data_IF_874011589149
#
_entry.id   IF_874011589149
#
_cell.length_a   1.000
_cell.length_b   1.000
_cell.length_c   1.000
_cell.angle_alpha   90.00
_cell.angle_beta   90.00
_cell.angle_gamma   90.00
#
_symmetry.space_group_name_H-M   'P 1'
#
loop_
_entity.id
_entity.type
_entity.pdbx_description
1 polymer ?
#
# COMPACT_ATOMS: atom_id res chain seq x y z
N UNK A 1 -4.64 4.59 18.89
CA UNK A 1 -3.60 5.16 18.35
C UNK A 1 -2.18 4.89 19.26
N UNK A 2 -0.68 4.24 18.82
CA UNK A 2 0.02 3.70 19.38
C UNK A 2 1.18 4.45 19.59
N UNK A 3 2.08 4.49 20.09
CA UNK A 3 4.05 5.24 19.64
C UNK A 3 4.47 4.38 19.27
N UNK A 4 5.26 4.83 18.07
CA UNK A 4 6.31 4.26 17.28
C UNK A 4 7.00 3.07 17.98
N UNK A 5 7.86 2.77 19.25
CA UNK A 5 8.21 1.91 19.58
C UNK A 5 7.39 0.68 19.78
N UNK A 6 6.21 1.13 19.80
CA UNK A 6 5.26 -0.61 20.16
C UNK A 6 4.36 -0.97 18.73
N UNK A 7 5.20 -0.37 17.65
CA UNK A 7 5.07 -1.59 16.84
C UNK A 7 5.80 -2.56 16.37
N UNK A 8 5.84 -4.11 16.26
CA UNK A 8 6.71 -5.11 16.99
C UNK A 8 7.61 -5.07 15.83
N UNK A 9 8.93 -5.31 16.10
CA UNK A 9 10.09 -4.97 15.06
C UNK A 9 9.75 -6.57 13.97
N UNK A 10 9.20 -7.55 14.49
CA UNK A 10 9.38 -8.68 13.20
C UNK A 10 7.99 -8.32 12.37
N UNK A 11 7.55 -7.41 12.40
CA UNK A 11 6.28 -6.78 11.93
C UNK A 11 6.62 -6.90 10.23
N UNK A 12 6.14 -7.50 9.41
CA UNK A 12 6.16 -7.34 7.83
C UNK A 12 5.47 -5.92 7.07
N UNK A 13 6.28 -5.20 6.43
CA UNK A 13 6.68 -3.91 6.07
C UNK A 13 6.12 -3.64 4.73
N UNK A 14 5.06 -3.01 4.35
CA UNK A 14 4.94 -2.53 2.87
C UNK A 14 3.99 -0.84 2.98
N UNK A 15 4.94 -0.59 1.71
CA UNK A 15 3.89 0.98 1.69
C UNK A 15 3.54 0.56 0.07
N UNK A 16 2.45 0.76 0.31
CA UNK A 16 1.55 1.00 -1.15
C UNK A 16 1.28 2.35 -1.49
N UNK A 17 1.09 2.63 -2.69
CA UNK A 17 0.99 4.13 -3.11
C UNK A 17 -0.40 3.46 -4.30
N UNK A 18 -0.78 5.11 -4.26
CA UNK A 18 -2.32 5.41 -5.26
C UNK A 18 -1.45 6.67 -5.92
N UNK A 19 -1.05 6.49 -7.20
CA UNK A 19 -0.20 7.23 -8.49
C UNK A 19 -1.31 7.99 -8.56
N UNK A 20 -1.23 9.58 -8.72
CA UNK A 20 -1.92 10.65 -9.58
C UNK A 20 -0.70 11.16 -9.72
N UNK A 21 -0.12 11.53 -10.74
CA UNK A 21 0.50 12.15 -11.10
C UNK A 21 0.31 13.42 -12.20
N UNK A 22 -0.06 14.39 -11.33
CA UNK A 22 -0.93 15.40 -12.00
C UNK A 22 -0.55 16.35 -11.21
N UNK A 23 0.42 18.02 -11.53
CA UNK A 23 0.47 18.98 -10.68
C UNK A 23 -0.68 19.59 -10.21
N UNK A 24 -0.87 20.42 -9.92
CA UNK A 24 -1.58 21.60 -9.80
C UNK A 24 -1.81 22.55 -11.05
N UNK A 25 -2.22 22.86 -11.16
CA UNK A 25 -2.37 24.00 -12.62
C UNK A 25 -2.99 24.91 -12.58
N UNK A 26 -3.65 25.65 -13.59
CA UNK A 26 -4.79 27.03 -13.81
C UNK A 26 -5.93 26.32 -14.18
N UNK A 27 -5.34 25.13 -14.75
CA UNK A 27 -6.73 24.42 -15.46
C UNK A 27 -7.58 23.30 -14.65
N UNK A 28 -6.91 22.55 -13.43
CA UNK A 28 -6.85 21.61 -12.97
C UNK A 28 -6.23 22.21 -11.35
N UNK A 29 -7.15 22.92 -10.65
CA UNK A 29 -6.84 23.30 -9.00
C UNK A 29 -6.92 22.35 -8.02
N UNK A 30 -7.38 21.46 -8.42
CA UNK A 30 -7.21 20.58 -7.52
C UNK A 30 -7.06 18.80 -7.82
N UNK A 31 -6.27 18.79 -8.45
CA UNK A 31 -6.17 17.60 -9.08
C UNK A 31 -5.57 16.22 -7.92
N UNK A 32 -6.31 15.29 -7.67
CA UNK A 32 -6.21 13.81 -6.98
C UNK A 32 -4.70 13.59 -6.45
N UNK A 33 -4.05 13.43 -5.21
CA UNK A 33 -2.52 13.00 -4.10
C UNK A 33 -2.34 11.98 -5.12
N UNK A 34 -0.81 11.76 -4.92
CA UNK A 34 0.20 10.32 -4.79
C UNK A 34 -0.37 10.08 -3.44
N UNK A 35 -0.73 9.54 -2.82
CA UNK A 35 -0.74 9.24 -1.72
C UNK A 35 0.14 7.90 -1.48
N UNK A 36 0.65 7.61 -0.22
CA UNK A 36 1.38 6.40 0.24
C UNK A 36 1.46 6.05 1.63
N UNK A 37 0.58 4.82 1.67
CA UNK A 37 0.59 4.39 3.11
C UNK A 37 1.33 3.47 3.88
N UNK A 38 2.17 3.36 4.90
CA UNK A 38 3.27 2.69 5.47
C UNK A 38 2.40 1.68 5.79
N UNK A 39 2.40 0.63 6.01
CA UNK A 39 1.67 -0.37 6.82
C UNK A 39 2.21 -1.72 6.99
N UNK A 40 2.14 -2.32 8.57
CA UNK A 40 2.73 -3.41 8.76
C UNK A 40 1.67 -4.01 9.26
N UNK A 41 2.28 -5.54 9.39
CA UNK A 41 1.19 -6.82 9.75
C UNK A 41 2.12 -7.47 10.37
N UNK A 42 1.43 -7.83 12.19
CA UNK A 42 2.42 -8.76 12.71
C UNK A 42 2.12 -10.18 12.92
N UNK A 43 2.64 -11.42 13.25
CA UNK A 43 2.62 -12.90 13.57
C UNK A 43 1.13 -12.88 13.92
N UNK A 44 0.48 -12.33 15.07
CA UNK A 44 -0.92 -12.40 15.45
C UNK A 44 -1.90 -11.67 14.81
N UNK A 45 -2.11 -11.29 13.11
CA UNK A 45 -2.85 -10.79 12.92
C UNK A 45 -3.42 -9.28 13.21
N UNK A 46 -2.60 -8.54 13.94
CA UNK A 46 -2.90 -7.19 14.00
C UNK A 46 -2.01 -6.54 13.08
N UNK A 47 -2.43 -5.09 12.75
CA UNK A 47 -2.16 -4.23 11.21
C UNK A 47 -1.52 -2.76 11.88
N UNK A 48 -0.74 -2.56 11.74
CA UNK A 48 -0.29 -0.91 12.29
C UNK A 48 -0.26 -0.66 10.60
N UNK A 49 -1.38 0.92 10.65
CA UNK A 49 -1.11 2.05 9.96
C UNK A 49 0.58 2.81 10.45
N UNK A 50 0.99 3.02 9.99
CA UNK A 50 2.69 3.80 10.77
C UNK A 50 3.04 4.82 9.85
N UNK A 51 2.79 5.30 8.51
CA UNK A 51 2.80 6.76 8.91
C UNK A 51 2.07 6.67 7.05
N UNK A 52 1.80 7.92 6.65
CA UNK A 52 0.97 8.64 5.66
C UNK A 52 1.65 9.86 5.19
N UNK A 53 2.34 9.78 3.56
CA UNK A 53 2.79 10.90 2.79
C UNK A 53 1.54 10.68 1.54
N UNK A 54 1.29 12.51 1.16
CA UNK A 54 0.48 12.69 0.11
C UNK A 54 1.55 13.85 -0.66
N UNK A 55 0.72 13.97 -2.00
CA UNK A 55 1.62 14.89 -3.01
C UNK A 55 1.32 15.03 -3.74
N UNK A 56 0.99 16.42 -4.58
CA UNK A 56 0.27 16.63 -6.00
C UNK A 56 2.09 17.12 -7.14
N UNK A 57 2.18 16.20 -7.72
CA UNK A 57 3.90 15.82 -8.33
C UNK A 57 3.53 15.84 -9.64
N UNK A 58 4.85 15.97 -10.55
CA UNK A 58 4.82 16.26 -11.87
C UNK A 58 5.15 14.07 -11.93
N UNK A 59 5.14 13.07 -12.62
CA UNK A 59 5.41 12.15 -12.80
C UNK A 59 7.09 11.63 -12.28
N UNK A 60 7.99 12.47 -12.58
CA UNK A 60 9.32 12.10 -12.48
C UNK A 60 9.79 12.43 -10.83
N UNK A 61 9.40 13.60 -10.47
CA UNK A 61 9.08 14.26 -8.99
C UNK A 61 8.76 13.07 -8.10
N UNK A 62 7.51 12.41 -8.48
CA UNK A 62 6.33 11.46 -7.86
C UNK A 62 7.78 10.42 -8.24
N UNK A 63 8.17 10.02 -8.86
CA UNK A 63 9.31 8.83 -9.02
C UNK A 63 10.28 9.13 -7.71
N UNK A 64 11.40 10.23 -8.01
CA UNK A 64 11.99 11.00 -7.10
C UNK A 64 11.67 10.46 -5.54
N UNK A 65 10.19 10.94 -5.37
CA UNK A 65 9.76 10.68 -3.80
C UNK A 65 9.37 9.25 -3.24
N UNK A 66 9.25 8.73 -4.36
CA UNK A 66 9.00 7.28 -3.73
C UNK A 66 10.85 6.69 -3.62
N UNK A 67 11.61 7.15 -4.08
CA UNK A 67 12.79 6.12 -4.01
C UNK A 67 13.22 6.94 -2.62
N UNK A 68 13.44 8.06 -2.60
CA UNK A 68 13.81 9.31 -1.44
C UNK A 68 13.27 8.13 -0.33
N UNK A 69 11.62 8.25 -0.27
CA UNK A 69 10.80 7.70 0.80
C UNK A 69 11.58 5.73 1.05
N UNK A 70 11.20 5.43 0.06
CA UNK A 70 12.10 4.20 0.35
C UNK A 70 13.15 3.78 1.14
N UNK A 71 14.29 4.97 0.89
CA UNK A 71 15.64 4.85 1.91
C UNK A 71 15.64 5.47 3.00
N UNK A 72 14.35 6.02 3.54
CA UNK A 72 13.92 6.14 4.36
C UNK A 72 13.00 5.18 5.25
N UNK A 73 12.09 4.30 4.57
CA UNK A 73 11.26 3.46 4.97
C UNK A 73 12.41 2.01 5.75
N UNK A 74 13.69 1.86 4.52
CA UNK A 74 14.14 0.71 4.65
C UNK A 74 14.52 -0.24 3.75
N UNK A 75 15.29 -0.18 3.14
CA UNK A 75 15.47 -1.59 2.15
C UNK A 75 14.65 -3.12 2.40
N UNK A 76 14.22 -3.46 3.27
CA UNK A 76 13.14 -4.34 3.57
C UNK A 76 12.11 -3.84 3.49
N UNK A 77 11.27 -3.08 2.97
CA UNK A 77 9.99 -2.13 2.81
C UNK A 77 9.76 -2.75 1.67
N UNK A 78 8.57 -3.25 0.91
CA UNK A 78 7.98 -3.43 -0.20
C UNK A 78 7.10 -2.18 -0.86
N UNK A 79 7.46 -1.86 -1.83
CA UNK A 79 6.44 -0.68 -2.26
C UNK A 79 5.91 -1.37 -3.32
N UNK A 80 4.55 -1.29 -2.98
CA UNK A 80 3.48 -2.02 -3.85
C UNK A 80 2.68 -0.47 -4.77
N UNK A 81 2.98 -0.63 -6.04
CA UNK A 81 2.51 -0.20 -7.15
C UNK A 81 1.12 -0.73 -7.68
N UNK A 82 -0.34 0.01 -7.78
CA UNK A 82 -1.02 -0.37 -8.52
C UNK A 82 -0.98 -0.50 -9.70
N UNK A 83 -1.60 -1.53 -10.16
CA UNK A 83 -1.81 -1.86 -11.44
C UNK A 83 -3.11 -1.57 -12.06
N UNK A 84 -3.76 -0.57 -12.42
CA UNK A 84 -4.76 -0.69 -13.21
C UNK A 84 -5.05 -1.49 -14.48
N UNK A 85 -6.49 -1.95 -14.68
CA UNK A 85 -7.04 -3.31 -15.86
C UNK A 85 -6.69 -2.27 -17.01
N UNK A 86 -6.29 -1.15 -17.65
CA UNK A 86 -6.52 -0.38 -18.54
C UNK A 86 -4.84 -0.15 -19.37
N UNK A 87 -5.26 -0.40 -20.53
CA UNK A 87 -3.68 -0.50 -21.54
C UNK A 87 -3.12 0.68 -21.00
N UNK A 88 -3.06 1.95 -20.24
CA UNK A 88 -2.64 3.03 -20.39
C UNK A 88 -1.58 3.05 -18.56
N UNK A 89 -2.69 2.81 -18.16
CA UNK A 89 -2.77 2.24 -16.64
C UNK A 89 -1.75 1.10 -16.40
N UNK A 90 -1.56 0.11 -17.29
CA UNK A 90 -0.60 -0.96 -17.48
C UNK A 90 0.77 -0.31 -17.64
N UNK A 91 0.97 0.34 -18.77
CA UNK A 91 2.05 0.53 -19.08
C UNK A 91 2.85 1.98 -18.20
N UNK A 92 2.33 2.67 -17.94
CA UNK A 92 2.70 3.62 -16.41
C UNK A 92 3.63 2.59 -15.21
N UNK A 93 2.13 2.19 -14.83
CA UNK A 93 2.62 0.98 -13.87
C UNK A 93 3.98 0.22 -13.61
N UNK A 94 4.20 -0.18 -15.05
CA UNK A 94 5.52 -1.11 -15.58
C UNK A 94 6.63 -0.22 -15.46
N UNK A 95 6.63 1.32 -15.75
CA UNK A 95 7.39 1.93 -16.23
C UNK A 95 7.61 2.36 -14.37
N UNK A 96 6.92 2.81 -13.66
CA UNK A 96 7.13 2.67 -12.07
C UNK A 96 8.00 1.84 -11.86
N UNK A 97 7.18 0.38 -11.50
CA UNK A 97 8.50 -0.76 -11.09
C UNK A 97 9.60 -1.01 -11.88
N UNK A 98 10.10 -0.57 -13.35
CA UNK A 98 11.16 -0.74 -13.46
C UNK A 98 12.32 0.76 -13.11
N UNK A 99 12.00 1.42 -13.03
CA UNK A 99 12.48 2.56 -12.25
C UNK A 99 12.98 2.42 -11.00
N UNK A 100 12.07 1.64 -9.97
CA UNK A 100 12.05 1.48 -8.80
C UNK A 100 12.87 0.39 -8.59
N UNK A 101 12.78 -0.63 -9.33
CA UNK A 101 13.93 -2.32 -9.12
C UNK A 101 15.51 -1.60 -10.00
N UNK A 102 15.48 -1.14 -10.87
CA UNK A 102 16.99 -0.85 -11.17
C UNK A 102 17.91 0.04 -10.19
N UNK A 103 16.43 1.42 -9.12
CA UNK A 103 17.43 1.84 -7.85
C UNK A 103 17.34 1.14 -6.39
N UNK A 104 17.53 -0.27 -6.53
CA UNK A 104 17.06 -1.50 -6.14
C UNK A 104 16.17 -1.48 -5.14
N UNK A 105 15.01 -1.21 -5.09
CA UNK A 105 13.72 -1.38 -4.63
C UNK A 105 13.38 -2.77 -4.49
N UNK A 106 12.12 -3.06 -3.66
CA UNK A 106 11.56 -4.21 -3.79
C UNK A 106 10.49 -4.14 -4.11
N UNK A 107 9.72 -4.10 -5.13
CA UNK A 107 8.70 -3.87 -5.50
C UNK A 107 7.79 -5.10 -6.13
N UNK A 108 6.30 -4.62 -5.44
CA UNK A 108 4.85 -5.98 -5.93
C UNK A 108 4.21 -4.92 -6.44
N UNK A 109 3.27 -5.57 -6.81
CA UNK A 109 1.75 -5.14 -7.41
C UNK A 109 0.65 -5.33 -6.78
N UNK A 110 -0.51 -4.33 -6.53
CA UNK A 110 -1.71 -4.95 -6.42
C UNK A 110 -2.53 -4.36 -7.49
N UNK A 111 -3.44 -4.93 -8.43
CA UNK A 111 -4.34 -5.37 -8.94
C UNK A 111 -5.66 -4.81 -8.76
N UNK A 112 -5.51 -3.87 -8.76
CA UNK A 112 -6.96 -3.02 -9.27
C UNK A 112 -8.26 -2.76 -9.83
N UNK A 113 -8.79 -4.38 -9.55
CA UNK A 113 -10.41 -4.03 -10.06
C UNK A 113 -10.83 -3.19 -10.33
N UNK A 114 -11.50 -2.76 -11.30
CA UNK A 114 -12.20 -2.17 -11.74
C UNK A 114 -12.98 -0.99 -10.69
N UNK A 115 -13.94 -0.11 -11.27
CA UNK A 115 -14.42 1.18 -10.51
C UNK A 115 -15.48 0.91 -9.64
N UNK A 116 -16.12 -0.71 -9.69
CA UNK A 116 -17.30 -0.88 -9.30
C UNK A 116 -17.41 -1.01 -8.03
N UNK A 117 -16.38 -1.24 -6.97
CA UNK A 117 -16.60 -1.11 -5.62
C UNK A 117 -15.46 -0.90 -4.64
N UNK A 118 -15.37 0.42 -4.59
CA UNK A 118 -13.82 1.20 -3.95
C UNK A 118 -14.54 0.54 -2.44
N UNK A 119 -15.32 0.95 -1.80
CA UNK A 119 -16.23 0.29 -0.88
C UNK A 119 -15.55 -1.02 -0.24
N UNK A 120 -15.99 -2.08 -1.10
CA UNK A 120 -15.67 -3.30 -1.10
C UNK A 120 -14.17 -3.81 -0.40
N UNK A 121 -13.42 -3.05 -1.07
CA UNK A 121 -11.76 -3.07 -1.37
C UNK A 121 -11.40 -2.63 0.42
N UNK A 122 -12.23 -1.99 0.96
CA UNK A 122 -11.31 -1.48 2.30
C UNK A 122 -12.16 -2.37 3.40
N UNK A 123 -13.43 -2.91 3.23
CA UNK A 123 -14.62 -3.45 3.84
C UNK A 123 -13.83 -4.17 5.28
N UNK A 124 -12.96 -4.95 4.60
CA UNK A 124 -12.36 -5.82 5.40
C UNK A 124 -11.45 -5.27 6.72
N UNK A 125 -10.53 -4.57 5.99
CA UNK A 125 -10.35 -3.21 6.74
C UNK A 125 -10.78 -2.30 7.61
N UNK A 126 -11.91 -2.04 7.31
CA UNK A 126 -12.62 -1.21 8.44
C UNK A 126 -13.33 -2.43 9.43
N UNK A 127 -13.54 -3.81 9.08
CA UNK A 127 -14.13 -4.79 10.10
C UNK A 127 -13.28 -4.66 11.17
N UNK A 128 -11.89 -5.00 10.79
CA UNK A 128 -10.56 -5.35 11.53
C UNK A 128 -10.34 -4.60 12.39
N UNK A 129 -10.71 -2.92 11.74
CA UNK A 129 -10.21 -1.87 12.98
C UNK A 129 -11.64 -1.77 13.96
N UNK A 130 -13.28 -2.14 13.45
CA UNK A 130 -13.43 -2.67 14.56
C UNK A 130 -13.64 -3.54 15.31
N UNK A 131 -12.80 -4.37 15.20
CA UNK A 131 -12.60 -5.76 16.08
C UNK A 131 -11.20 -5.36 16.94
N UNK A 132 -10.90 -4.11 16.94
CA UNK A 132 -9.57 -3.58 17.82
C UNK A 132 -8.12 -4.14 16.73
N UNK A 133 -7.90 -4.80 16.28
CA UNK A 133 -7.13 -5.80 14.83
C UNK A 133 -6.07 -4.68 14.36
N UNK A 134 -6.40 -3.34 14.23
CA UNK A 134 -5.66 -2.03 13.40
C UNK A 134 -5.60 -1.21 14.41
N UNK A 135 -4.09 -0.88 14.45
CA UNK A 135 -3.46 0.29 15.40
C UNK A 135 -3.35 1.65 13.88
N UNK A 136 -3.11 2.43 14.65
CA UNK A 136 -2.46 3.98 13.93
C UNK A 136 -1.56 4.13 14.91
N UNK A 137 -0.26 4.73 14.75
CA UNK A 137 1.17 5.36 14.65
C UNK A 137 0.47 6.70 14.55
N UNK A 138 1.19 7.46 16.07
CA UNK A 138 1.13 8.73 16.35
C UNK A 138 2.12 9.60 15.33
N UNK A 139 1.72 10.29 14.65
CA UNK A 139 2.30 10.89 13.88
C UNK A 139 1.63 12.28 13.49
N UNK A 140 2.38 13.20 12.62
CA UNK A 140 1.64 14.51 12.63
C UNK A 140 0.80 14.53 10.82
N UNK A 141 0.51 13.47 10.35
CA UNK A 141 -0.23 13.48 9.06
C UNK A 141 -1.91 12.63 9.84
N UNK A 142 -1.56 12.06 11.10
CA UNK A 142 -2.80 11.50 11.28
C UNK A 142 -4.42 12.57 11.39
N UNK A 143 -3.98 13.67 11.69
CA UNK A 143 -5.30 14.48 11.52
C UNK A 143 -6.04 14.49 9.82
N UNK A 144 -5.12 14.59 8.94
CA UNK A 144 -5.28 14.59 7.69
C UNK A 144 -5.79 13.03 7.08
N UNK A 145 -5.26 11.96 7.74
CA UNK A 145 -5.65 10.57 7.35
C UNK A 145 -6.89 10.01 8.28
N UNK A 146 -7.27 11.03 9.06
CA UNK A 146 -8.61 10.07 9.65
C UNK A 146 -9.84 11.36 8.83
N UNK A 147 -9.61 12.74 8.60
CA UNK A 147 -9.95 13.26 8.22
C UNK A 147 -10.51 12.61 6.95
N UNK A 148 -9.49 11.99 5.74
CA UNK A 148 -9.69 11.70 4.44
C UNK A 148 -10.65 10.17 5.05
N UNK A 149 -10.29 9.33 5.51
CA UNK A 149 -10.80 8.05 5.85
C UNK A 149 -12.13 8.17 6.06
N UNK A 150 -12.77 8.99 7.43
CA UNK A 150 -14.18 9.43 7.71
C UNK A 150 -15.04 10.21 6.31
N UNK A 151 -14.13 10.92 5.45
CA UNK A 151 -15.12 11.61 4.74
C UNK A 151 -15.61 10.78 3.56
N UNK A 152 -14.65 9.57 3.67
CA UNK A 152 -15.03 8.52 2.48
C UNK A 152 -16.01 7.33 2.95
N UNK A 153 -17.54 7.78 2.17
CA UNK A 153 -18.93 7.06 2.43
C UNK A 153 -18.75 6.12 1.39
N UNK A 154 -18.25 5.61 0.57
CA UNK A 154 -18.66 5.33 -0.63
C UNK A 154 -19.57 5.57 -1.76
N UNK A 155 -20.41 6.64 -1.45
CA UNK A 155 -21.06 7.13 -2.29
C UNK A 155 -20.83 7.66 -3.65
N UNK A 156 -21.86 7.98 -4.98
CA UNK A 156 -22.09 7.91 -5.81
C UNK A 156 -21.04 9.81 -5.69
N UNK A 157 -21.80 10.52 -5.03
CA UNK A 157 -21.74 11.85 -4.40
C UNK A 157 -20.37 12.38 -3.71
N UNK A 158 -19.69 11.35 -2.39
CA UNK A 158 -18.48 11.36 -2.28
C UNK A 158 -17.63 11.12 -2.75
N UNK A 159 -17.98 10.22 -3.98
CA UNK A 159 -16.60 9.56 -4.92
C UNK A 159 -16.15 10.67 -6.22
N UNK A 160 -17.34 11.81 -5.75
CA UNK A 160 -17.14 12.84 -7.21
C UNK A 160 -16.40 14.32 -6.22
N UNK A 161 -16.10 14.08 -5.32
CA UNK A 161 -16.36 15.50 -4.35
C UNK A 161 -14.65 15.44 -3.02
N UNK A 162 -14.65 14.11 -3.12
CA UNK A 162 -13.67 13.71 -2.45
C UNK A 162 -12.72 13.28 -2.68
N UNK A 163 -10.92 13.19 -2.27
CA UNK A 163 -10.07 12.80 -2.74
C UNK A 163 -9.89 11.46 -1.87
N UNK A 164 -9.69 9.86 -2.70
CA UNK A 164 -9.99 8.86 -1.82
C UNK A 164 -8.09 7.96 -2.11
N UNK A 165 -7.70 8.87 -2.35
CA UNK A 165 -6.13 8.55 -2.51
C UNK A 165 -5.57 7.26 -1.52
N UNK A 166 -6.12 8.43 -0.44
CA UNK A 166 -5.60 7.53 0.89
C UNK A 166 -6.47 6.14 1.43
N UNK A 167 -7.62 6.35 1.06
CA UNK A 167 -8.49 4.95 1.08
C UNK A 167 -8.15 3.78 -0.12
N UNK A 168 -7.53 3.80 -1.05
CA UNK A 168 -7.50 3.00 -1.93
C UNK A 168 -5.69 2.74 -1.51
N UNK A 169 -5.06 4.00 -1.42
CA UNK A 169 -4.00 3.13 -0.64
C UNK A 169 -3.92 2.21 0.35
N UNK A 170 -4.36 2.79 1.55
CA UNK A 170 -4.75 1.70 2.46
C UNK A 170 -5.42 0.11 2.28
N UNK A 171 -6.40 0.21 1.36
CA UNK A 171 -6.81 -0.83 1.07
C UNK A 171 -6.00 -1.48 0.18
N UNK A 172 -4.96 -1.50 -0.86
CA UNK A 172 -3.94 -1.76 -1.55
C UNK A 172 -2.77 -2.22 -0.02
N UNK A 173 -2.37 -2.08 0.55
CA UNK A 173 -1.71 -2.29 1.74
C UNK A 173 -2.09 -3.20 2.49
N UNK A 174 -3.34 -2.85 2.99
CA UNK A 174 -4.33 -4.14 4.07
C UNK A 174 -3.90 -5.41 2.67
N UNK A 175 -4.61 -4.89 1.72
CA UNK A 175 -5.37 -6.26 0.81
C UNK A 175 -3.53 -7.60 0.75
N UNK A 176 -2.68 -6.58 0.35
CA UNK A 176 -1.47 -7.30 0.11
C UNK A 176 -0.83 -8.22 0.93
N UNK A 177 -0.77 -7.35 2.26
CA UNK A 177 -0.25 -8.05 3.32
C UNK A 177 -1.24 -9.24 4.40
N UNK A 178 -2.50 -9.17 3.99
CA UNK A 178 -3.74 -10.10 4.40
C UNK A 178 -3.04 -11.65 3.01
N UNK A 179 -2.73 -11.26 1.50
CA UNK A 179 -2.97 -12.45 0.88
C UNK A 179 -1.49 -13.11 1.19
N UNK A 180 -0.55 -12.44 2.16
CA UNK A 180 0.77 -13.24 2.29
C UNK A 180 0.43 -13.71 3.36
N UNK A 181 -0.11 -14.14 4.54
CA UNK A 181 -0.59 -14.49 5.49
C UNK A 181 -1.42 -15.85 4.88
N UNK A 182 -2.14 -15.62 4.09
CA UNK A 182 -2.94 -16.62 3.94
C UNK A 182 -2.13 -18.11 3.05
N UNK A 183 -0.72 -17.91 2.18
CA UNK A 183 0.19 -18.80 2.10
C UNK A 183 0.92 -19.39 2.86
N UNK A 184 0.63 -20.52 3.75
CA UNK A 184 1.56 -21.73 4.51
C UNK A 184 2.81 -21.43 3.91
N UNK A 185 3.85 -21.10 5.22
CA UNK A 185 5.37 -21.69 4.75
C UNK A 185 5.14 -23.01 3.94
N UNK A 186 5.44 -22.92 3.05
CA UNK A 186 5.55 -24.57 2.19
C UNK A 186 6.98 -24.78 2.40
N UNK A 187 7.19 -25.33 3.39
CA UNK A 187 8.85 -25.99 3.61
C UNK A 187 8.40 -27.29 2.79
N UNK A 188 9.41 -26.88 2.01
CA UNK A 188 9.47 -28.12 0.53
C UNK A 188 10.27 -29.18 1.96
N UNK A 189 9.79 -30.22 2.07
CA UNK A 189 10.41 -31.10 2.74
C UNK A 189 11.86 -31.55 1.90
N UNK A 190 12.61 -31.57 2.55
CA UNK A 190 14.51 -31.92 2.25
C UNK A 190 14.26 -33.57 1.93
N UNK A 191 14.63 -33.62 0.28
CA UNK A 191 14.78 -35.12 0.08
C UNK A 191 15.95 -35.25 0.33
N UNK A 192 16.30 -35.94 1.63
CA UNK A 192 17.70 -36.58 1.78
C UNK A 192 17.00 -37.62 0.06
N UNK A 193 18.74 -37.49 -0.19
CA UNK A 193 18.66 -38.89 -1.19
C UNK A 193 19.36 -40.11 -0.41
N UNK A 194 18.12 -41.08 -0.20
CA UNK A 194 18.34 -41.98 0.26
C UNK A 194 17.83 -43.20 -0.85
N UNK A 195 19.14 -43.58 -1.83
CA UNK A 195 18.67 -44.12 -2.85
C UNK A 195 18.59 -45.73 -2.33
N UNK A 196 17.83 -46.66 -1.94
CA UNK A 196 18.02 -48.01 -1.28
C UNK A 196 18.41 -49.23 -2.72
N UNK A 197 18.40 -48.96 -4.17
CA UNK A 197 19.06 -49.93 -5.31
C UNK A 197 20.57 -49.07 -5.30
N UNK A 198 21.45 -50.02 -4.66
CA UNK A 198 22.48 -50.82 -5.21
C UNK A 198 23.21 -51.75 -4.18
N UNK A 199 22.72 -53.03 -4.99
CA UNK A 199 23.25 -54.03 -4.50
C UNK A 199 22.83 -54.82 -5.78
#
# INVERSE_FOLDING_TARGET
>A
MIDPQDVPEGAQRVRAYDLAATPISSINRNPDFTSGILMSRDKFGFYYVEDMIRYRERPHTVLANIIKQAELDGKHVKIIIPKDTGSGGAIAAQHFISVLSEAGCIVGTEIMSGHSNKLNKGLPFCQLAEAGKVKVVKGDWNSEYFESMEAFLGTPETLRKIHDDEWDATASAFKFLAKQSAMPDFVLPSMTKESPFLN
#
